data_IF_330306482091
#
_entry.id   IF_330306482091
#
_cell.length_a   1.000
_cell.length_b   1.000
_cell.length_c   1.000
_cell.angle_alpha   90.00
_cell.angle_beta   90.00
_cell.angle_gamma   90.00
#
_symmetry.space_group_name_H-M   'P 1'
#
loop_
_entity.id
_entity.type
_entity.pdbx_description
1 polymer ?
#
# COMPACT_ATOMS: atom_id res chain seq x y z
N UNK A 1 19.88 -12.58 12.17
CA UNK A 1 19.24 -11.90 11.60
C UNK A 1 18.22 -10.69 11.95
N UNK A 2 18.46 -9.68 11.98
CA UNK A 2 16.81 -8.91 12.16
C UNK A 2 16.22 -8.58 10.58
N UNK A 3 15.32 -8.99 10.27
CA UNK A 3 14.29 -9.39 9.22
C UNK A 3 14.31 -7.22 9.27
N UNK A 4 14.83 -6.48 8.33
CA UNK A 4 14.07 -5.17 8.32
C UNK A 4 12.37 -5.41 6.96
N UNK A 5 11.94 -5.03 7.87
CA UNK A 5 10.16 -5.12 7.57
C UNK A 5 10.28 -3.99 6.31
N UNK A 6 10.29 -4.10 5.29
CA UNK A 6 10.09 -3.66 3.53
C UNK A 6 8.58 -3.15 3.36
N UNK A 7 8.45 -2.09 4.71
CA UNK A 7 7.00 -1.89 4.45
C UNK A 7 7.31 -0.50 4.54
N UNK A 8 6.35 -0.29 3.10
CA UNK A 8 5.94 0.83 2.30
C UNK A 8 4.98 1.76 2.54
N UNK A 9 5.13 3.46 3.64
CA UNK A 9 4.51 4.15 4.16
C UNK A 9 3.95 5.44 2.75
N UNK A 10 2.37 5.06 2.47
CA UNK A 10 2.12 6.61 2.03
C UNK A 10 1.36 7.37 2.89
N UNK A 11 1.84 8.21 2.90
CA UNK A 11 1.21 9.43 3.75
C UNK A 11 0.77 10.79 2.76
N UNK A 12 1.24 11.02 1.58
CA UNK A 12 0.53 11.66 0.41
C UNK A 12 -0.87 11.66 0.79
N UNK A 13 -1.46 12.79 0.95
CA UNK A 13 -3.23 12.88 0.88
C UNK A 13 -3.56 12.75 -1.13
N UNK A 14 -4.34 12.15 -1.14
CA UNK A 14 -5.22 12.02 -2.38
C UNK A 14 -4.23 11.05 -3.07
N UNK A 15 -3.13 10.26 -2.54
CA UNK A 15 -2.45 9.35 -3.31
C UNK A 15 -3.74 8.13 -3.62
N UNK A 16 -3.67 7.77 -5.16
CA UNK A 16 -4.36 6.60 -5.71
C UNK A 16 -3.54 5.40 -5.57
N UNK A 17 -3.21 4.21 -5.23
CA UNK A 17 -2.30 2.99 -5.53
C UNK A 17 -3.22 2.11 -6.16
N UNK A 18 -2.55 1.57 -6.96
CA UNK A 18 -3.19 0.59 -8.12
C UNK A 18 -1.85 -0.39 -8.87
N UNK A 19 -2.50 -1.78 -8.94
CA UNK A 19 -1.51 -2.42 -9.33
C UNK A 19 -1.15 -2.48 -10.97
N UNK A 20 -0.20 -2.22 -11.22
CA UNK A 20 0.23 -2.73 -12.88
C UNK A 20 1.45 -3.71 -12.88
N UNK A 21 1.42 -5.00 -13.64
CA UNK A 21 1.70 -6.07 -13.44
C UNK A 21 1.97 -6.38 -12.21
N UNK A 22 3.42 -7.06 -11.94
CA UNK A 22 3.86 -6.90 -10.53
C UNK A 22 4.04 -5.55 -9.63
N UNK A 23 3.96 -4.82 -10.01
CA UNK A 23 4.29 -3.26 -9.86
C UNK A 23 2.38 -2.77 -9.33
N UNK A 24 3.43 -1.64 -7.45
CA UNK A 24 2.67 -1.22 -7.06
C UNK A 24 2.45 0.59 -7.91
N UNK A 25 1.39 0.92 -8.41
CA UNK A 25 1.93 2.51 -9.01
C UNK A 25 0.92 3.14 -7.95
N UNK A 26 1.18 4.89 -7.58
CA UNK A 26 1.24 5.68 -7.02
C UNK A 26 0.65 6.64 -7.88
N UNK A 27 -0.47 7.23 -7.78
CA UNK A 27 -0.87 8.51 -8.80
C UNK A 27 -1.40 9.32 -7.59
N UNK A 28 -1.43 10.93 -8.27
CA UNK A 28 -1.54 11.85 -7.29
C UNK A 28 -2.35 12.95 -8.72
N UNK A 29 -3.35 13.26 -8.54
CA UNK A 29 -3.84 14.57 -9.36
C UNK A 29 -3.51 13.65 -10.88
N UNK A 30 -3.98 12.45 -11.04
CA UNK A 30 -3.61 12.25 -12.47
C UNK A 30 -2.28 11.58 -12.94
N UNK A 31 -1.43 12.00 -12.32
CA UNK A 31 -0.02 12.09 -12.62
C UNK A 31 0.85 10.75 -11.51
N UNK A 32 1.61 9.61 -12.62
CA UNK A 32 2.02 8.91 -11.37
C UNK A 32 3.28 9.43 -11.00
N UNK A 33 3.39 8.78 -9.97
CA UNK A 33 4.28 9.77 -8.73
C UNK A 33 5.61 8.63 -8.62
N UNK A 34 5.10 7.56 -8.48
CA UNK A 34 6.06 6.39 -7.85
C UNK A 34 5.55 5.11 -8.64
N UNK A 35 6.19 3.93 -8.00
CA UNK A 35 6.19 2.38 -8.81
C UNK A 35 7.24 1.65 -8.66
N UNK A 36 6.85 0.73 -7.68
CA UNK A 36 7.45 0.09 -6.81
C UNK A 36 7.23 -1.48 -7.07
N UNK A 37 8.36 -2.48 -7.37
CA UNK A 37 7.97 -3.97 -7.33
C UNK A 37 6.82 -4.48 -6.22
N UNK A 38 6.37 -5.00 -6.05
CA UNK A 38 5.35 -5.60 -4.58
C UNK A 38 6.07 -6.77 -3.95
N UNK A 39 6.57 -7.26 -4.94
CA UNK A 39 7.74 -8.79 -4.19
C UNK A 39 8.86 -8.32 -3.05
N UNK A 40 9.25 -6.58 -3.17
CA UNK A 40 10.19 -6.67 -2.47
C UNK A 40 9.40 -5.53 -1.17
N UNK A 41 7.94 -5.74 -0.87
CA UNK A 41 7.43 -5.37 0.52
C UNK A 41 6.75 -6.97 1.52
N UNK A 42 6.92 -6.09 2.44
CA UNK A 42 6.43 -7.21 3.52
C UNK A 42 5.09 -6.43 3.84
N UNK A 43 4.67 -4.95 3.99
CA UNK A 43 3.56 -4.44 4.77
C UNK A 43 3.49 -3.23 3.69
N UNK A 44 2.20 -2.87 3.65
CA UNK A 44 1.48 -1.11 3.11
C UNK A 44 1.11 -0.52 4.11
N UNK A 45 1.46 0.48 4.43
CA UNK A 45 0.74 1.32 5.67
C UNK A 45 0.07 2.42 4.99
N UNK A 46 -1.22 2.93 4.78
CA UNK A 46 -1.64 3.78 4.28
C UNK A 46 -2.33 4.98 5.42
N UNK A 47 -1.96 6.40 5.44
CA UNK A 47 -2.29 7.44 6.23
C UNK A 47 -3.11 8.71 5.82
N UNK A 48 -4.27 8.49 6.13
CA UNK A 48 -5.21 9.74 5.70
C UNK A 48 -5.95 9.08 4.09
N UNK A 49 -6.34 10.22 4.10
CA UNK A 49 -7.12 9.86 2.20
C UNK A 49 -6.33 9.37 1.09
N UNK A 50 -5.74 7.71 1.62
CA UNK A 50 -5.15 7.03 0.35
C UNK A 50 -6.16 6.13 0.36
N UNK A 51 -6.11 6.25 -1.23
CA UNK A 51 -7.07 5.04 -2.11
C UNK A 51 -6.23 3.76 -2.28
N UNK A 52 -6.94 2.77 -2.39
CA UNK A 52 -6.08 1.56 -3.06
C UNK A 52 -6.98 0.81 -3.61
N UNK A 53 -6.82 0.13 -4.82
CA UNK A 53 -7.81 -0.67 -5.52
C UNK A 53 -8.11 -2.02 -5.36
N UNK A 54 -9.00 -2.53 -5.40
CA UNK A 54 -9.36 -4.03 -5.02
C UNK A 54 -7.98 -4.95 -5.65
N UNK A 55 -7.95 -5.11 -7.02
CA UNK A 55 -7.07 -6.01 -7.60
C UNK A 55 -5.33 -5.66 -6.86
N UNK A 56 -5.07 -4.74 -6.52
CA UNK A 56 -3.80 -4.14 -5.56
C UNK A 56 -4.22 -5.23 -3.96
N UNK A 57 -5.05 -4.71 -3.50
CA UNK A 57 -5.53 -5.25 -2.80
C UNK A 57 -5.82 -7.36 -2.36
N UNK A 58 -6.05 -7.68 -3.44
CA UNK A 58 -6.26 -8.93 -3.94
C UNK A 58 -4.58 -9.05 -3.96
N UNK A 59 -4.19 -8.99 -5.00
CA UNK A 59 -2.96 -9.17 -5.02
C UNK A 59 -2.15 -9.29 -3.72
N UNK A 60 -1.85 -7.94 -2.94
CA UNK A 60 -1.12 -8.16 -1.53
C UNK A 60 -1.38 -8.97 -0.92
N UNK A 61 -2.40 -9.14 -0.84
CA UNK A 61 -3.30 -10.43 0.04
C UNK A 61 -2.23 -11.74 -0.33
N UNK A 62 -2.78 -12.31 -1.35
CA UNK A 62 -2.11 -13.64 -2.31
C UNK A 62 -0.72 -13.68 -1.75
N UNK A 63 0.40 -12.20 -1.76
CA UNK A 63 1.25 -12.16 -1.76
C UNK A 63 1.83 -12.04 -0.05
N UNK A 64 0.40 -12.36 0.87
CA UNK A 64 1.03 -12.12 2.48
C UNK A 64 1.34 -10.65 2.37
N UNK A 65 1.39 -9.90 1.93
CA UNK A 65 1.24 -8.64 1.74
C UNK A 65 0.39 -7.54 2.76
N UNK A 66 0.02 -7.34 4.40
CA UNK A 66 -1.01 -6.79 4.85
C UNK A 66 -0.77 -4.88 4.15
N UNK A 67 -2.28 -4.60 3.99
CA UNK A 67 -2.66 -3.87 3.72
C UNK A 67 -3.23 -2.98 5.19
N UNK A 68 -2.32 -1.99 5.84
CA UNK A 68 -3.21 -1.04 7.05
C UNK A 68 -3.11 0.50 6.37
N UNK A 69 -4.83 1.07 7.30
CA UNK A 69 -5.31 1.87 6.67
C UNK A 69 -5.06 3.09 8.44
N UNK A 70 -4.76 4.22 8.59
CA UNK A 70 -4.24 4.81 9.86
C UNK A 70 -5.34 6.40 9.47
N UNK A 71 -5.95 6.72 10.39
CA UNK A 71 -5.84 8.11 10.58
C UNK A 71 -4.85 8.94 9.97
N UNK A 72 -4.91 10.29 9.92
CA UNK A 72 -3.74 11.29 9.66
C UNK A 72 -2.78 11.47 10.66
N UNK A 73 -3.15 11.06 11.91
CA UNK A 73 -2.58 11.07 12.90
C UNK A 73 -1.98 9.53 13.51
N UNK A 74 -2.46 8.44 12.74
CA UNK A 74 -1.66 7.51 13.01
C UNK A 74 -2.30 6.53 13.58
N UNK A 75 -3.86 6.88 13.96
CA UNK A 75 -4.93 5.91 14.13
C UNK A 75 -4.83 5.19 14.08
N UNK A 76 -4.82 3.79 14.21
CA UNK A 76 -5.49 2.70 13.55
C UNK A 76 -7.12 2.73 12.90
N UNK A 77 -7.41 2.17 11.88
CA UNK A 77 -8.85 2.53 11.17
C UNK A 77 -9.04 0.92 10.91
N UNK A 78 -8.22 0.33 9.90
CA UNK A 78 -8.58 -1.18 9.16
C UNK A 78 -7.46 -1.48 8.52
N UNK A 79 -7.22 -2.91 8.49
CA UNK A 79 -6.03 -3.51 7.80
C UNK A 79 -6.62 -4.73 6.98
N UNK A 80 -6.46 -4.82 5.60
CA UNK A 80 -6.97 -5.87 4.31
C UNK A 80 -5.84 -6.88 4.85
N UNK A 81 -5.90 -7.89 4.85
CA UNK A 81 -4.91 -9.37 4.96
C UNK A 81 -5.95 -10.24 4.15
N UNK A 82 -4.81 -11.66 3.49
CA UNK A 82 -5.46 -12.74 2.90
C UNK A 82 -5.63 -13.76 4.01
N UNK A 83 -6.24 -14.53 3.72
CA UNK A 83 -7.14 -16.11 4.19
C UNK A 83 -5.80 -16.27 4.71
#
# INVERSE_FOLDING_TARGET
>A
MRRQLNTLYVTTEGAWLHKDGANIVMQVDNQERARLPVHMLESLVCFGRVLVSPPLMGFCAEQGITISFLSPNGRFLARVEGP
#
